data_IF_176366638104
#
_entry.id   IF_176366638104
#
_cell.length_a   1.000
_cell.length_b   1.000
_cell.length_c   1.000
_cell.angle_alpha   90.00
_cell.angle_beta   90.00
_cell.angle_gamma   90.00
#
_symmetry.space_group_name_H-M   'P 1'
#
loop_
_entity.id
_entity.type
_entity.pdbx_description
1 polymer ?
#
# COMPACT_ATOMS: atom_id res chain seq x y z
N UNK A 1 -9.77 -34.70 -29.64
CA UNK A 1 -9.92 -33.19 -29.48
C UNK A 1 -10.78 -32.19 -29.34
N UNK A 2 -11.45 -32.50 -27.93
CA UNK A 2 -12.78 -31.93 -27.67
C UNK A 2 -12.24 -30.44 -27.63
N UNK A 3 -13.08 -29.14 -28.66
CA UNK A 3 -13.43 -27.89 -28.55
C UNK A 3 -13.86 -27.30 -27.60
N UNK A 4 -13.68 -27.05 -26.17
CA UNK A 4 -14.53 -26.77 -25.01
C UNK A 4 -15.35 -25.56 -25.64
N UNK A 5 -16.52 -25.49 -26.11
CA UNK A 5 -17.54 -24.68 -26.46
C UNK A 5 -17.77 -23.69 -25.04
N UNK A 6 -16.75 -22.30 -25.56
CA UNK A 6 -16.96 -21.20 -24.10
C UNK A 6 -18.60 -20.41 -24.20
N UNK A 7 -19.59 -21.40 -24.08
CA UNK A 7 -20.79 -20.89 -24.30
C UNK A 7 -21.19 -20.03 -22.94
N UNK A 8 -21.26 -19.09 -23.28
CA UNK A 8 -21.92 -18.03 -21.99
C UNK A 8 -23.82 -18.37 -22.60
N UNK A 9 -24.23 -19.29 -21.76
CA UNK A 9 -25.73 -19.35 -21.65
C UNK A 9 -26.62 -18.76 -20.21
N UNK A 10 -27.53 -18.09 -20.43
CA UNK A 10 -28.47 -17.68 -19.75
C UNK A 10 -29.86 -16.43 -20.09
N UNK A 11 -30.26 -16.84 -19.55
CA UNK A 11 -31.74 -16.08 -20.45
C UNK A 11 -31.59 -14.57 -19.40
N UNK A 12 -31.88 -13.35 -20.51
CA UNK A 12 -31.75 -12.16 -20.02
C UNK A 12 -33.07 -12.24 -18.42
N UNK A 13 -32.57 -11.45 -17.35
CA UNK A 13 -33.36 -11.52 -16.86
C UNK A 13 -34.16 -10.19 -17.24
N UNK A 14 -35.41 -10.10 -17.41
CA UNK A 14 -36.35 -9.15 -17.98
C UNK A 14 -37.00 -8.54 -16.67
N UNK A 15 -36.65 -7.41 -16.28
CA UNK A 15 -37.93 -7.00 -15.03
C UNK A 15 -36.70 -5.91 -13.96
N UNK A 16 -35.33 -5.50 -14.02
CA UNK A 16 -35.47 -4.68 -13.56
C UNK A 16 -35.41 -2.84 -14.79
N UNK A 17 -36.63 -2.27 -13.55
CA UNK A 17 -35.96 -1.00 -14.57
C UNK A 17 -34.79 -0.29 -14.37
N UNK A 18 -34.19 -0.06 -15.01
CA UNK A 18 -32.45 0.53 -15.29
C UNK A 18 -32.18 1.66 -14.59
N UNK A 19 -31.02 1.52 -13.73
CA UNK A 19 -31.08 2.86 -13.09
C UNK A 19 -29.24 2.38 -12.73
N UNK A 20 -29.07 3.47 -12.62
CA UNK A 20 -27.42 3.86 -12.69
C UNK A 20 -26.96 4.20 -11.27
N UNK A 21 -25.83 3.91 -10.78
CA UNK A 21 -25.26 4.59 -9.55
C UNK A 21 -24.14 5.35 -9.57
N UNK A 22 -24.65 6.42 -9.43
CA UNK A 22 -23.48 7.84 -9.79
C UNK A 22 -23.46 8.40 -8.12
N UNK A 23 -22.22 9.45 -8.03
CA UNK A 23 -22.59 10.39 -6.88
C UNK A 23 -23.37 11.42 -6.48
N UNK A 24 -23.54 11.68 -5.75
CA UNK A 24 -24.48 12.96 -5.77
C UNK A 24 -23.84 13.81 -5.90
N UNK A 25 -24.34 15.19 -6.74
CA UNK A 25 -23.44 15.87 -7.37
C UNK A 25 -24.41 17.24 -7.08
N UNK A 26 -25.54 17.13 -6.26
CA UNK A 26 -25.78 18.46 -6.04
C UNK A 26 -26.71 18.81 -4.64
N UNK A 27 -27.39 19.55 -4.29
CA UNK A 27 -28.22 19.61 -2.84
C UNK A 27 -29.45 19.38 -3.04
N UNK A 28 -30.19 19.20 -4.63
CA UNK A 28 -30.96 18.28 -4.49
C UNK A 28 -31.34 16.84 -4.62
N UNK A 29 -29.69 16.29 -4.98
CA UNK A 29 -29.62 15.20 -4.88
C UNK A 29 -29.48 14.59 -3.27
N UNK A 30 -29.17 15.27 -2.55
CA UNK A 30 -28.58 15.12 -0.85
C UNK A 30 -30.07 15.03 0.05
N UNK A 31 -30.79 16.32 -1.19
CA UNK A 31 -32.13 16.47 -1.02
C UNK A 31 -33.27 15.19 -0.62
N UNK A 32 -32.82 14.56 -1.97
CA UNK A 32 -33.64 13.38 -2.37
C UNK A 32 -33.47 12.32 -1.37
N UNK A 33 -32.05 11.75 -1.22
CA UNK A 33 -31.38 11.22 -0.26
C UNK A 33 -32.12 10.96 1.07
N UNK A 34 -31.71 12.10 1.73
CA UNK A 34 -32.89 12.72 3.17
C UNK A 34 -34.15 12.56 3.29
N UNK A 35 -34.45 12.48 2.44
CA UNK A 35 -35.80 12.41 2.35
C UNK A 35 -36.32 10.49 2.53
N UNK A 36 -35.69 10.08 1.41
CA UNK A 36 -35.74 8.59 2.02
C UNK A 36 -35.43 8.01 3.10
N UNK A 37 -33.89 8.54 3.57
CA UNK A 37 -33.60 8.16 4.65
C UNK A 37 -34.86 8.36 5.95
N UNK A 38 -35.53 9.39 5.70
CA UNK A 38 -36.67 9.72 7.03
C UNK A 38 -37.97 9.13 6.78
N UNK A 39 -38.09 8.70 5.54
CA UNK A 39 -39.08 8.12 4.92
C UNK A 39 -39.23 6.29 6.11
N UNK A 40 -37.80 6.34 5.76
CA UNK A 40 -37.61 4.53 5.85
C UNK A 40 -37.03 4.60 7.65
N UNK A 41 -36.57 5.35 7.95
CA UNK A 41 -35.43 5.09 9.37
C UNK A 41 -36.26 5.65 10.29
N UNK A 42 -36.99 7.13 10.10
CA UNK A 42 -37.84 7.87 11.09
C UNK A 42 -39.28 7.18 10.82
N UNK A 43 -40.04 7.43 10.02
CA UNK A 43 -41.56 6.89 9.80
C UNK A 43 -41.76 5.68 9.65
N UNK A 44 -41.26 5.05 8.72
CA UNK A 44 -41.58 3.31 9.14
C UNK A 44 -41.02 3.10 10.23
N UNK A 45 -39.36 2.28 10.46
CA UNK A 45 -39.10 2.08 11.20
C UNK A 45 -38.79 2.52 12.73
N UNK A 46 -39.21 3.77 13.08
CA UNK A 46 -39.08 4.35 14.21
C UNK A 46 -38.08 4.64 15.22
N UNK A 47 -36.99 4.41 14.23
CA UNK A 47 -35.60 4.00 14.83
C UNK A 47 -35.13 5.28 15.42
N UNK A 48 -35.35 6.31 14.72
CA UNK A 48 -34.70 7.75 15.44
C UNK A 48 -35.84 8.87 15.38
N UNK A 49 -36.03 9.53 16.56
CA UNK A 49 -36.92 10.34 17.09
C UNK A 49 -36.73 11.80 15.53
N UNK A 50 -37.88 12.14 15.09
CA UNK A 50 -37.77 13.51 14.24
C UNK A 50 -36.76 13.85 13.51
N UNK A 51 -35.37 13.52 13.24
CA UNK A 51 -34.21 13.03 12.01
C UNK A 51 -33.67 11.86 12.57
N UNK A 52 -32.75 11.71 10.82
CA UNK A 52 -31.86 10.35 11.52
C UNK A 52 -30.16 11.11 10.96
N UNK A 53 -30.45 12.31 10.11
CA UNK A 53 -29.28 13.22 10.24
C UNK A 53 -28.29 13.31 11.59
N UNK A 54 -26.96 13.58 11.32
CA UNK A 54 -25.71 13.53 11.96
C UNK A 54 -25.01 14.09 11.02
N UNK A 55 -23.70 14.55 11.97
CA UNK A 55 -22.33 15.08 12.04
C UNK A 55 -21.64 14.44 10.83
N UNK A 56 -21.99 13.11 10.19
CA UNK A 56 -21.36 12.88 9.03
C UNK A 56 -21.68 13.01 8.19
N UNK A 57 -23.23 13.65 7.43
CA UNK A 57 -23.67 14.32 6.78
C UNK A 57 -23.00 15.68 6.60
N UNK A 58 -22.33 16.18 7.21
CA UNK A 58 -21.85 17.22 6.86
C UNK A 58 -20.50 16.99 7.01
N UNK A 59 -19.68 16.26 7.26
CA UNK A 59 -18.32 15.96 6.87
C UNK A 59 -18.12 16.24 5.38
N UNK A 60 -17.28 16.88 4.66
CA UNK A 60 -16.44 17.13 3.49
C UNK A 60 -16.37 15.74 2.67
N UNK A 61 -15.98 14.70 3.22
CA UNK A 61 -15.20 13.89 3.30
C UNK A 61 -16.01 12.75 2.82
N UNK A 62 -17.51 12.74 3.51
CA UNK A 62 -18.37 11.66 3.15
C UNK A 62 -19.16 12.18 1.58
N UNK A 63 -19.21 11.13 1.20
CA UNK A 63 -20.19 10.28 -0.24
C UNK A 63 -21.43 10.23 -0.18
N UNK A 64 -22.16 10.61 -0.61
CA UNK A 64 -23.35 9.97 -0.95
C UNK A 64 -23.32 9.40 -2.79
N UNK A 65 -23.36 8.26 -2.57
CA UNK A 65 -23.84 7.15 -3.90
C UNK A 65 -25.22 7.20 -4.14
N UNK A 66 -25.83 7.60 -5.01
CA UNK A 66 -27.41 7.81 -5.49
C UNK A 66 -27.39 6.31 -6.41
N UNK A 67 -28.71 5.68 -6.82
CA UNK A 67 -29.14 4.76 -7.32
C UNK A 67 -30.35 5.64 -8.09
N UNK A 68 -30.09 6.00 -9.45
CA UNK A 68 -31.03 6.91 -9.95
C UNK A 68 -31.58 6.59 -11.57
N UNK A 69 -32.76 6.62 -11.61
CA UNK A 69 -33.77 5.78 -12.71
C UNK A 69 -32.99 6.88 -14.24
N UNK A 70 -33.98 6.69 -15.12
CA UNK A 70 -33.16 6.93 -16.69
C UNK A 70 -34.50 8.80 -16.50
N UNK A 71 -35.32 8.65 -15.80
CA UNK A 71 -36.13 10.19 -15.44
C UNK A 71 -35.43 10.75 -14.43
N UNK A 72 -34.53 10.63 -13.71
CA UNK A 72 -33.84 11.53 -12.44
C UNK A 72 -34.25 11.00 -11.45
N UNK A 73 -35.11 10.53 -10.84
CA UNK A 73 -35.78 9.92 -9.73
C UNK A 73 -34.63 8.92 -9.32
N UNK A 74 -34.68 9.58 -7.32
CA UNK A 74 -33.63 8.77 -6.58
C UNK A 74 -34.35 7.22 -6.27
N UNK A 75 -34.01 6.49 -6.47
CA UNK A 75 -33.75 4.93 -6.14
C UNK A 75 -34.13 4.43 -4.76
N UNK A 76 -32.90 5.24 -4.44
CA UNK A 76 -31.91 4.47 -3.37
C UNK A 76 -30.50 5.29 -2.90
N UNK A 77 -30.03 5.14 -1.64
CA UNK A 77 -28.81 5.76 -1.83
C UNK A 77 -27.84 5.11 -0.49
N UNK A 78 -26.28 5.19 -0.44
CA UNK A 78 -25.76 5.02 0.72
C UNK A 78 -24.84 6.09 1.18
N UNK A 79 -24.20 6.49 2.42
CA UNK A 79 -23.61 6.89 2.40
C UNK A 79 -22.05 6.19 2.80
N UNK A 80 -20.70 6.64 2.65
CA UNK A 80 -19.31 5.99 2.98
C UNK A 80 -18.64 7.88 3.29
N UNK A 81 -18.20 7.07 4.34
CA UNK A 81 -17.39 8.22 5.25
C UNK A 81 -15.90 7.72 6.30
N UNK A 82 -15.07 8.61 6.06
CA UNK A 82 -14.06 7.89 7.14
C UNK A 82 -15.08 7.72 8.46
N UNK A 83 -14.27 7.06 9.69
CA UNK A 83 -14.50 6.57 11.05
C UNK A 83 -13.75 7.51 12.04
N UNK A 84 -13.34 8.29 11.52
CA UNK A 84 -12.18 9.44 12.60
C UNK A 84 -11.92 10.57 12.03
N UNK A 85 -11.72 11.41 12.99
CA UNK A 85 -10.60 12.91 12.71
C UNK A 85 -10.09 12.55 12.13
N UNK A 86 -8.83 12.36 11.52
CA UNK A 86 -7.97 11.93 10.65
C UNK A 86 -8.02 10.61 9.88
N UNK A 87 -8.30 11.52 8.75
CA UNK A 87 -8.42 9.96 8.03
C UNK A 87 -7.52 8.93 7.73
N UNK A 88 -7.68 7.59 8.36
CA UNK A 88 -6.56 6.16 8.44
C UNK A 88 -7.05 5.86 7.79
N UNK A 89 -7.52 6.26 6.16
CA UNK A 89 -8.24 5.05 5.35
C UNK A 89 -9.32 3.80 5.88
N UNK A 90 -9.89 4.21 7.47
CA UNK A 90 -11.03 3.55 7.87
C UNK A 90 -12.24 4.49 7.80
N UNK A 91 -13.26 3.43 6.87
CA UNK A 91 -14.48 4.43 6.60
C UNK A 91 -15.33 2.98 6.84
N UNK A 92 -16.79 3.68 6.59
CA UNK A 92 -17.67 2.76 7.12
C UNK A 92 -19.06 3.30 6.18
N UNK A 93 -19.50 2.25 5.37
CA UNK A 93 -20.64 2.21 4.61
C UNK A 93 -22.11 2.35 5.85
N UNK A 94 -22.85 3.57 5.59
CA UNK A 94 -24.08 3.81 6.45
C UNK A 94 -25.32 4.39 5.78
N UNK A 95 -25.94 4.60 6.60
CA UNK A 95 -27.28 4.84 5.87
C UNK A 95 -28.55 4.16 4.86
N UNK A 96 -28.00 3.72 4.09
CA UNK A 96 -28.34 2.44 2.95
C UNK A 96 -30.05 2.80 2.50
N UNK A 97 -30.22 3.12 2.28
CA UNK A 97 -31.91 3.24 2.24
C UNK A 97 -32.48 3.17 0.66
N UNK A 98 -33.57 2.13 0.46
CA UNK A 98 -33.90 1.79 -1.11
C UNK A 98 -35.77 2.66 -0.92
N UNK A 99 -35.85 3.11 -2.15
CA UNK A 99 -37.55 3.21 -2.03
C UNK A 99 -38.36 2.49 -2.22
N UNK A 100 -39.82 2.59 -1.16
CA UNK A 100 -40.33 1.44 -0.77
C UNK A 100 -41.41 1.52 -2.52
N UNK A 101 -41.52 2.42 -3.03
CA UNK A 101 -42.58 2.18 -4.26
C UNK A 101 -41.40 1.59 -5.65
N UNK A 102 -40.10 1.68 -5.52
CA UNK A 102 -39.69 1.28 -6.74
C UNK A 102 -38.26 0.80 -6.16
N UNK A 103 -39.05 -0.67 -5.00
CA UNK A 103 -38.39 -1.99 -4.70
C UNK A 103 -37.89 -2.81 -5.79
N UNK A 104 -37.08 -2.67 -6.92
CA UNK A 104 -36.41 -3.14 -7.33
C UNK A 104 -35.16 -4.30 -6.70
N UNK A 105 -35.35 -5.25 -6.05
CA UNK A 105 -34.55 -6.34 -5.41
C UNK A 105 -33.05 -6.18 -5.90
N UNK A 106 -32.65 -5.24 -6.95
CA UNK A 106 -31.10 -5.15 -7.33
C UNK A 106 -30.33 -3.94 -7.07
N UNK A 107 -31.23 -2.74 -6.02
CA UNK A 107 -30.84 -1.55 -6.48
C UNK A 107 -30.10 -1.57 -4.76
N UNK A 108 -30.64 -1.90 -3.73
CA UNK A 108 -29.79 -2.34 -2.58
C UNK A 108 -28.60 -3.31 -2.80
N UNK A 109 -28.56 -4.51 -3.49
CA UNK A 109 -26.99 -4.45 -4.19
C UNK A 109 -26.25 -3.97 -4.55
N UNK A 110 -26.75 -3.26 -5.66
CA UNK A 110 -25.98 -2.60 -6.70
C UNK A 110 -25.39 -1.21 -5.99
N UNK A 111 -26.02 -0.74 -4.86
CA UNK A 111 -25.77 0.56 -3.94
C UNK A 111 -24.28 0.30 -3.17
N UNK A 112 -24.20 -1.01 -2.78
CA UNK A 112 -23.19 -2.22 -1.89
C UNK A 112 -22.32 -2.08 -3.23
N UNK A 113 -22.42 -2.79 -4.09
CA UNK A 113 -20.91 -2.85 -4.98
C UNK A 113 -20.62 -1.72 -5.02
N UNK A 114 -21.12 -0.71 -5.29
CA UNK A 114 -20.91 0.61 -5.68
C UNK A 114 -19.64 1.38 -4.60
N UNK A 115 -20.80 1.11 -3.24
CA UNK A 115 -19.76 1.79 -2.07
C UNK A 115 -18.55 0.93 -1.71
N UNK A 116 -18.40 -0.68 -2.24
CA UNK A 116 -17.03 -1.43 -1.86
C UNK A 116 -16.00 -0.68 -3.18
N UNK A 117 -16.44 -0.87 -4.04
CA UNK A 117 -15.66 0.01 -5.49
C UNK A 117 -15.30 1.21 -5.03
N UNK A 118 -16.12 2.34 -4.80
CA UNK A 118 -15.48 3.70 -4.29
C UNK A 118 -14.55 3.36 -3.38
N UNK A 119 -14.80 3.14 -2.15
CA UNK A 119 -13.72 2.85 -1.06
C UNK A 119 -12.61 2.37 -1.64
N UNK A 120 -12.45 1.12 -2.43
CA UNK A 120 -11.09 0.49 -2.83
C UNK A 120 -10.11 1.85 -3.40
N UNK A 121 -11.21 2.43 -4.67
CA UNK A 121 -10.53 3.24 -5.61
C UNK A 121 -10.14 4.28 -4.57
N UNK A 122 -10.71 4.95 -3.90
CA UNK A 122 -10.31 6.21 -2.54
C UNK A 122 -9.36 5.49 -1.95
N UNK A 123 -8.67 4.33 -1.64
CA UNK A 123 -7.64 4.10 -1.00
C UNK A 123 -8.10 4.10 0.45
N UNK A 124 -8.93 3.12 0.64
CA UNK A 124 -9.44 2.94 2.20
C UNK A 124 -8.76 1.62 2.61
N UNK A 125 -8.30 1.13 3.59
CA UNK A 125 -7.99 -0.36 4.09
C UNK A 125 -8.56 -0.67 4.72
N UNK A 126 -9.73 -0.03 5.42
CA UNK A 126 -10.48 -0.60 6.50
C UNK A 126 -12.03 -0.54 6.10
N UNK A 127 -12.63 -1.04 5.82
CA UNK A 127 -14.38 -0.65 5.43
C UNK A 127 -15.34 -1.74 6.27
N UNK A 128 -15.91 -1.06 6.93
CA UNK A 128 -16.97 -1.64 8.21
C UNK A 128 -18.44 -1.42 7.61
N UNK A 129 -19.80 -1.85 8.16
CA UNK A 129 -20.87 -1.48 8.23
C UNK A 129 -21.40 -1.81 9.52
N UNK A 130 -22.25 -1.36 10.07
CA UNK A 130 -23.95 -1.35 10.59
C UNK A 130 -24.58 -2.05 9.98
N UNK A 131 -24.98 -3.36 10.45
CA UNK A 131 -25.85 -4.11 9.55
C UNK A 131 -27.42 -4.07 10.14
N UNK A 132 -28.73 -3.96 10.29
CA UNK A 132 -29.68 -4.48 10.96
C UNK A 132 -29.72 -6.22 10.83
N UNK A 133 -30.04 -7.04 11.78
CA UNK A 133 -29.73 -8.29 11.43
C UNK A 133 -30.75 -9.10 10.28
N UNK A 134 -31.61 -8.37 9.65
CA UNK A 134 -32.56 -8.91 8.86
C UNK A 134 -32.07 -8.82 6.96
N UNK A 135 -30.90 -8.02 7.55
CA UNK A 135 -30.08 -7.78 6.02
C UNK A 135 -28.51 -8.62 5.97
N UNK A 136 -28.03 -9.00 7.30
CA UNK A 136 -26.85 -9.57 7.00
C UNK A 136 -26.92 -11.13 6.21
N UNK A 137 -27.69 -11.48 5.62
CA UNK A 137 -27.62 -12.35 4.35
C UNK A 137 -27.08 -12.23 3.62
N UNK A 138 -28.28 -10.91 3.06
CA UNK A 138 -27.62 -10.17 1.63
C UNK A 138 -26.46 -9.30 1.81
N UNK A 139 -25.48 -8.77 2.82
CA UNK A 139 -24.65 -8.78 3.01
C UNK A 139 -23.33 -9.88 2.97
N UNK A 140 -23.94 -10.65 3.60
CA UNK A 140 -22.91 -11.81 3.51
C UNK A 140 -22.68 -12.58 2.39
N UNK A 141 -23.60 -12.79 1.09
CA UNK A 141 -24.21 -13.03 -0.10
C UNK A 141 -23.26 -12.40 -1.36
N UNK A 142 -23.05 -10.57 0.02
CA UNK A 142 -21.99 -9.90 -1.37
C UNK A 142 -20.57 -9.86 -1.52
N UNK A 143 -20.39 -10.70 -0.04
CA UNK A 143 -18.94 -10.84 0.49
C UNK A 143 -18.66 -10.62 1.86
N UNK A 144 -19.35 -9.83 2.60
CA UNK A 144 -19.21 -8.93 3.59
C UNK A 144 -18.94 -10.21 5.18
N UNK A 145 -18.43 -9.89 5.97
CA UNK A 145 -17.86 -11.24 7.04
C UNK A 145 -18.40 -10.20 8.38
N UNK A 146 -19.23 -11.05 8.88
CA UNK A 146 -19.54 -10.39 10.25
C UNK A 146 -18.61 -10.50 11.49
N UNK A 147 -18.49 -9.42 12.20
CA UNK A 147 -17.58 -9.17 13.54
C UNK A 147 -17.95 -8.76 14.55
N UNK A 148 -19.12 -9.09 14.65
CA UNK A 148 -19.90 -9.13 16.10
C UNK A 148 -21.68 -8.72 15.92
N UNK A 149 -22.26 -8.95 16.91
CA UNK A 149 -23.73 -8.56 17.46
C UNK A 149 -23.59 -7.22 18.09
N UNK A 150 -24.40 -6.26 17.38
CA UNK A 150 -24.46 -5.10 18.42
C UNK A 150 -26.47 -3.98 18.58
N UNK A 151 -26.42 -3.30 19.20
CA UNK A 151 -27.93 -3.14 18.73
C UNK A 151 -27.90 -1.33 18.81
N UNK A 152 -28.52 -1.07 17.63
CA UNK A 152 -28.38 0.43 17.54
C UNK A 152 -29.76 1.03 17.04
N UNK A 153 -29.86 1.95 17.74
CA UNK A 153 -31.16 2.49 17.99
C UNK A 153 -32.36 1.61 18.64
N UNK A 154 -31.77 0.74 19.24
CA UNK A 154 -32.74 -0.05 19.98
C UNK A 154 -33.39 -1.25 19.23
N UNK A 155 -32.79 -1.46 18.12
CA UNK A 155 -32.97 -2.63 17.03
C UNK A 155 -31.84 -3.74 16.99
N UNK A 156 -31.73 -4.69 16.47
CA UNK A 156 -31.06 -5.36 16.60
C UNK A 156 -29.66 -4.88 15.19
N UNK A 157 -28.72 -5.52 14.82
CA UNK A 157 -27.52 -5.16 14.30
C UNK A 157 -26.35 -6.12 14.50
N UNK A 158 -25.34 -6.20 13.08
CA UNK A 158 -24.32 -6.81 12.95
C UNK A 158 -23.24 -5.47 12.84
N UNK A 159 -21.96 -5.93 13.13
CA UNK A 159 -21.06 -5.29 12.49
C UNK A 159 -20.36 -6.18 11.51
N UNK A 160 -19.90 -5.67 10.12
CA UNK A 160 -19.99 -6.65 9.08
C UNK A 160 -18.66 -5.75 8.74
N UNK A 161 -17.71 -6.34 7.74
CA UNK A 161 -16.50 -6.10 7.40
C UNK A 161 -16.26 -6.11 6.05
N UNK A 162 -15.93 -5.49 5.01
CA UNK A 162 -15.76 -5.78 3.64
C UNK A 162 -14.41 -5.43 3.80
N UNK A 163 -13.94 -6.95 3.06
CA UNK A 163 -11.90 -7.63 2.95
C UNK A 163 -11.50 -6.15 1.88
N UNK A 164 -10.68 -5.42 2.47
CA UNK A 164 -9.79 -4.73 1.15
C UNK A 164 -8.11 -5.16 1.68
N UNK A 165 -7.72 -5.77 -0.02
CA UNK A 165 -7.18 -7.25 0.00
C UNK A 165 -5.60 -6.21 -0.51
N UNK A 166 -6.02 -4.62 -0.74
CA UNK A 166 -4.78 -4.33 -1.73
C UNK A 166 -3.30 -4.19 -1.67
N UNK A 167 -3.15 -4.63 -0.19
CA UNK A 167 -1.86 -4.94 0.22
C UNK A 167 -1.00 -6.30 0.14
N UNK A 168 -1.96 -7.78 0.31
CA UNK A 168 -2.04 -8.88 -0.58
C UNK A 168 -1.26 -8.83 -1.63
N UNK A 169 -2.51 -8.31 -2.27
CA UNK A 169 -2.56 -7.98 -4.00
C UNK A 169 -0.90 -7.85 -4.29
N UNK A 170 -0.80 -6.92 -3.69
CA UNK A 170 0.43 -5.73 -4.23
C UNK A 170 2.15 -7.34 -4.51
N UNK A 171 1.74 -7.84 -2.65
CA UNK A 171 2.72 -8.51 -2.38
C UNK A 171 3.05 -10.03 -3.64
N UNK A 172 1.62 -10.25 -3.61
CA UNK A 172 1.22 -11.07 -4.33
C UNK A 172 2.11 -10.69 -5.74
N UNK A 173 1.76 -9.79 -6.03
CA UNK A 173 2.20 -9.76 -7.19
C UNK A 173 3.24 -9.03 -7.75
N UNK A 174 4.16 -9.05 -6.96
CA UNK A 174 5.81 -8.50 -6.98
C UNK A 174 6.84 -9.40 -5.89
N UNK A 175 6.40 -9.87 -5.17
CA UNK A 175 7.32 -10.82 -4.37
C UNK A 175 7.05 -12.03 -3.47
N UNK A 176 5.57 -12.70 -3.83
CA UNK A 176 5.27 -14.04 -3.76
C UNK A 176 5.89 -15.31 -4.41
N UNK A 177 6.26 -14.94 -5.47
CA UNK A 177 6.96 -15.94 -6.31
C UNK A 177 8.13 -16.39 -6.04
N UNK A 178 8.79 -15.45 -5.61
CA UNK A 178 10.58 -15.31 -5.52
C UNK A 178 11.37 -16.50 -5.12
N UNK A 179 10.29 -17.56 -3.83
CA UNK A 179 10.75 -18.21 -3.25
C UNK A 179 11.52 -19.43 -4.09
N UNK A 180 10.20 -19.52 -4.99
CA UNK A 180 9.78 -20.68 -6.07
C UNK A 180 10.48 -20.61 -7.47
N UNK A 181 10.96 -19.66 -7.70
CA UNK A 181 11.74 -19.17 -9.06
C UNK A 181 13.20 -19.37 -8.48
N UNK A 182 13.66 -18.62 -7.45
CA UNK A 182 14.98 -18.43 -6.65
C UNK A 182 15.71 -19.80 -6.39
N UNK A 183 14.68 -21.43 -6.26
CA UNK A 183 14.98 -22.37 -5.78
C UNK A 183 16.46 -23.00 -6.18
N UNK A 184 16.67 -22.47 -7.45
CA UNK A 184 17.90 -23.30 -7.77
C UNK A 184 18.97 -23.01 -7.04
N UNK A 185 18.85 -21.42 -7.32
CA UNK A 185 20.50 -20.73 -6.78
C UNK A 185 20.10 -21.10 -4.97
N UNK A 186 19.15 -21.36 -4.47
CA UNK A 186 19.31 -21.84 -3.00
C UNK A 186 19.90 -23.12 -2.30
N UNK A 187 20.18 -23.77 -3.38
CA UNK A 187 21.32 -24.52 -2.91
C UNK A 187 22.17 -24.68 -3.38
N UNK A 188 23.00 -23.61 -4.07
CA UNK A 188 24.34 -23.32 -4.18
C UNK A 188 24.70 -22.77 -2.93
N UNK A 189 26.43 -23.05 -2.65
CA UNK A 189 27.12 -22.53 -1.88
C UNK A 189 27.12 -21.12 -1.99
N UNK A 190 26.79 -19.96 -0.84
CA UNK A 190 26.19 -18.44 -1.10
C UNK A 190 25.37 -17.99 -1.63
N UNK A 191 24.33 -18.91 -2.06
CA UNK A 191 23.13 -19.13 -2.97
C UNK A 191 22.37 -17.89 -2.19
N UNK A 192 21.88 -17.15 -3.18
CA UNK A 192 21.11 -15.87 -2.29
C UNK A 192 21.29 -15.17 -1.24
N UNK A 193 22.41 -15.30 -0.87
CA UNK A 193 23.60 -14.45 0.07
C UNK A 193 24.18 -15.64 1.45
N UNK A 194 25.09 -15.14 2.03
CA UNK A 194 25.41 -15.79 3.27
C UNK A 194 24.38 -15.97 4.17
N UNK A 195 24.97 -17.03 4.86
CA UNK A 195 23.53 -17.04 6.20
C UNK A 195 23.50 -15.74 7.22
N UNK A 196 22.66 -15.69 6.96
CA UNK A 196 22.09 -14.01 7.49
C UNK A 196 21.69 -13.19 6.54
N UNK A 197 21.98 -13.17 5.53
CA UNK A 197 21.43 -11.96 4.08
C UNK A 197 20.71 -12.90 3.49
N UNK A 198 19.58 -13.83 3.39
CA UNK A 198 19.72 -14.36 2.32
C UNK A 198 17.54 -13.10 2.41
N UNK A 199 17.98 -12.78 1.05
CA UNK A 199 16.49 -11.96 0.84
C UNK A 199 17.07 -10.62 1.44
N UNK A 200 17.93 -10.39 1.55
CA UNK A 200 17.99 -8.68 2.25
C UNK A 200 18.21 -7.61 1.29
N UNK A 201 18.49 -6.55 1.32
CA UNK A 201 18.16 -5.43 0.59
C UNK A 201 19.78 -5.69 -0.17
N UNK A 202 20.76 -5.87 0.08
CA UNK A 202 22.41 -6.22 -0.33
C UNK A 202 22.69 -7.22 0.34
N UNK A 203 24.14 -7.93 -0.01
CA UNK A 203 24.73 -8.79 0.35
C UNK A 203 25.96 -8.44 0.63
N UNK A 204 27.00 -9.04 1.81
CA UNK A 204 28.59 -8.82 1.97
C UNK A 204 29.25 -9.63 0.97
N UNK A 205 30.43 -9.08 0.29
CA UNK A 205 31.06 -9.57 -0.62
C UNK A 205 31.76 -10.67 -0.14
N UNK A 206 32.11 -11.63 -0.45
CA UNK A 206 33.06 -12.72 0.99
C UNK A 206 34.51 -12.17 0.36
N UNK A 207 35.42 -12.21 1.77
CA UNK A 207 36.68 -12.07 2.25
C UNK A 207 37.10 -10.34 1.69
N UNK A 208 36.10 -9.12 1.49
CA UNK A 208 36.46 -7.74 1.69
C UNK A 208 34.75 -7.38 2.71
N UNK A 209 35.04 -6.40 2.74
CA UNK A 209 33.89 -5.48 3.24
C UNK A 209 32.98 -4.37 2.39
N UNK A 210 33.09 -4.71 0.93
CA UNK A 210 32.10 -4.75 0.19
C UNK A 210 30.82 -5.38 0.23
N UNK A 211 29.63 -4.00 0.38
CA UNK A 211 28.11 -4.57 0.29
C UNK A 211 27.60 -4.59 -1.28
N UNK A 212 27.49 -5.55 -2.06
CA UNK A 212 26.60 -5.28 -3.37
C UNK A 212 25.08 -5.14 -3.16
N UNK A 213 24.81 -4.50 -3.93
CA UNK A 213 22.98 -4.35 -3.69
C UNK A 213 22.87 -4.05 -5.38
N UNK A 214 21.65 -4.66 -5.96
CA UNK A 214 21.22 -4.87 -7.73
C UNK A 214 19.68 -4.86 -7.89
N UNK A 215 19.50 -3.74 -8.51
CA UNK A 215 18.20 -3.73 -8.62
C UNK A 215 18.11 -3.61 -10.30
N UNK A 216 16.67 -3.94 -10.46
CA UNK A 216 15.78 -3.51 -12.15
C UNK A 216 14.58 -2.95 -12.22
N UNK A 217 14.71 -1.81 -13.14
CA UNK A 217 13.91 -1.07 -13.20
C UNK A 217 12.58 -1.18 -14.19
N UNK A 218 11.58 -1.25 -13.98
CA UNK A 218 10.37 -2.16 -14.53
C UNK A 218 10.48 -1.15 -15.85
N UNK A 219 10.36 -1.92 -16.88
CA UNK A 219 10.49 -1.64 -18.84
C UNK A 219 9.28 -0.26 -18.66
N UNK A 220 8.48 -0.85 -18.18
CA UNK A 220 6.87 0.35 -18.48
C UNK A 220 7.52 1.69 -17.64
N UNK A 221 8.60 1.99 -16.78
CA UNK A 221 9.25 3.18 -16.21
C UNK A 221 9.95 3.74 -16.84
N UNK A 222 10.96 3.05 -17.66
CA UNK A 222 12.40 3.04 -18.78
C UNK A 222 11.49 4.16 -20.06
N UNK A 223 10.40 3.53 -20.48
CA UNK A 223 9.83 3.86 -21.27
C UNK A 223 8.84 5.36 -21.32
N UNK A 224 8.28 5.02 -20.33
CA UNK A 224 7.17 6.44 -19.87
C UNK A 224 7.91 7.51 -19.68
N UNK A 225 9.23 7.27 -19.10
CA UNK A 225 9.59 8.42 -18.05
C UNK A 225 11.08 8.19 -17.50
N UNK A 226 11.71 7.91 -19.17
CA UNK A 226 13.51 7.15 -18.63
C UNK A 226 14.27 8.07 -17.76
N UNK A 227 13.64 9.70 -17.84
CA UNK A 227 14.84 10.56 -16.72
C UNK A 227 14.67 10.36 -15.31
N UNK A 228 13.36 9.78 -14.95
CA UNK A 228 12.93 9.17 -13.60
C UNK A 228 13.63 7.81 -13.77
N UNK A 229 12.97 6.98 -14.44
CA UNK A 229 13.69 6.03 -14.26
C UNK A 229 15.09 5.46 -14.31
N UNK A 230 16.27 6.45 -14.90
CA UNK A 230 17.37 6.51 -14.64
C UNK A 230 18.14 7.11 -13.37
N UNK A 231 17.09 7.80 -12.57
CA UNK A 231 17.22 8.46 -11.35
C UNK A 231 16.84 7.64 -10.43
N UNK A 232 15.88 6.98 -10.76
CA UNK A 232 15.17 5.59 -9.74
C UNK A 232 16.17 4.73 -9.72
N UNK A 233 16.81 4.23 -10.80
CA UNK A 233 18.26 2.95 -10.65
C UNK A 233 19.36 2.96 -9.58
N UNK A 234 19.65 4.83 -9.51
CA UNK A 234 20.69 4.69 -8.80
C UNK A 234 19.76 4.75 -7.22
N UNK A 235 18.44 5.57 -7.12
CA UNK A 235 17.95 5.73 -5.63
C UNK A 235 17.60 4.14 -5.11
N UNK A 236 16.95 3.51 -5.79
CA UNK A 236 16.67 1.85 -4.97
C UNK A 236 18.01 1.24 -4.26
N UNK A 237 19.06 1.47 -5.49
CA UNK A 237 20.05 0.89 -4.92
C UNK A 237 20.80 1.76 -3.82
N UNK A 238 20.62 2.72 -4.00
CA UNK A 238 21.14 3.34 -2.89
C UNK A 238 20.56 3.54 -1.82
N UNK A 239 19.90 3.22 -2.00
CA UNK A 239 18.49 2.72 -0.46
C UNK A 239 18.72 1.37 -0.10
N UNK A 240 19.20 0.36 -0.63
CA UNK A 240 19.58 -0.48 -0.33
C UNK A 240 21.00 -0.58 0.41
N UNK A 241 21.78 -0.34 -0.17
CA UNK A 241 23.20 0.00 0.63
C UNK A 241 23.12 1.09 1.92
N UNK A 242 22.01 1.99 1.97
CA UNK A 242 22.03 2.59 3.13
C UNK A 242 21.28 1.86 3.85
N UNK A 243 20.05 0.91 4.03
CA UNK A 243 19.66 -0.26 4.67
C UNK A 243 20.70 -1.50 5.12
N UNK A 244 21.33 -1.61 4.66
CA UNK A 244 22.95 -2.49 5.38
C UNK A 244 23.28 -1.70 6.00
N UNK A 245 23.66 -0.32 5.86
CA UNK A 245 24.40 0.91 6.94
C UNK A 245 25.80 0.71 6.03
N UNK A 246 25.36 0.49 5.26
CA UNK A 246 26.76 0.95 3.81
C UNK A 246 26.96 2.09 3.34
N UNK A 247 28.41 2.75 3.44
CA UNK A 247 28.57 3.92 2.70
C UNK A 247 28.84 3.58 0.95
N UNK A 248 28.08 4.08 0.62
CA UNK A 248 28.14 3.56 -1.06
C UNK A 248 29.47 4.17 -1.86
N UNK A 249 30.05 3.61 -2.44
CA UNK A 249 31.71 3.54 -3.35
C UNK A 249 31.36 4.30 -4.91
N UNK A 250 30.11 3.61 -5.10
CA UNK A 250 29.79 3.67 -6.51
C UNK A 250 28.94 2.34 -7.29
N UNK A 251 28.56 2.91 -8.55
CA UNK A 251 27.24 1.93 -9.30
C UNK A 251 27.86 1.82 -10.58
N UNK A 252 27.46 0.52 -10.93
CA UNK A 252 27.38 0.10 -12.45
C UNK A 252 26.07 0.05 -13.38
N UNK A 253 26.28 0.49 -14.40
CA UNK A 253 24.95 0.25 -15.05
C UNK A 253 25.18 -0.87 -16.67
N UNK A 254 23.42 -1.71 -16.56
CA UNK A 254 23.77 -2.09 -17.55
C UNK A 254 21.96 -1.94 -18.02
N UNK A 255 22.24 -1.23 -19.29
CA UNK A 255 21.19 -0.50 -20.23
C UNK A 255 20.88 -0.68 -21.97
N UNK A 256 19.62 -1.20 -21.67
CA UNK A 256 19.09 -1.19 -23.44
C UNK A 256 18.23 -0.59 -23.46
N UNK A 257 18.28 0.04 -24.87
CA UNK A 257 17.54 0.60 -25.24
C UNK A 257 16.68 0.77 -26.69
N UNK A 258 15.75 1.30 -27.36
CA UNK A 258 15.78 0.65 -28.74
C UNK A 258 15.72 1.91 -29.63
N UNK A 259 16.18 3.52 -28.87
CA UNK A 259 16.84 4.07 -29.64
C UNK A 259 17.92 5.07 -28.59
N UNK A 260 18.69 6.00 -29.29
CA UNK A 260 19.85 6.42 -28.70
C UNK A 260 19.23 7.47 -27.83
N UNK A 261 17.66 8.01 -28.13
CA UNK A 261 17.05 9.28 -27.62
C UNK A 261 16.53 8.85 -26.36
N UNK A 262 16.01 7.74 -26.39
CA UNK A 262 15.61 7.32 -25.06
C UNK A 262 17.20 6.46 -24.04
N UNK A 263 18.22 5.80 -24.86
CA UNK A 263 18.91 5.71 -23.91
C UNK A 263 19.71 7.26 -23.09
N UNK A 264 19.95 8.18 -23.89
CA UNK A 264 20.26 9.68 -23.54
C UNK A 264 19.43 10.00 -22.46
N UNK A 265 18.28 10.07 -22.35
CA UNK A 265 17.59 10.41 -21.52
C UNK A 265 17.32 9.44 -20.07
N UNK A 266 17.82 8.05 -20.45
CA UNK A 266 17.96 7.27 -19.04
C UNK A 266 18.98 7.74 -18.50
N UNK A 267 20.39 7.72 -18.92
CA UNK A 267 22.13 7.97 -18.62
C UNK A 267 21.88 9.53 -18.01
N UNK A 268 20.95 10.55 -18.37
CA UNK A 268 20.88 11.71 -18.23
C UNK A 268 19.98 11.94 -16.56
N UNK A 269 19.43 10.88 -16.41
CA UNK A 269 18.57 10.71 -15.31
C UNK A 269 19.48 9.90 -13.92
N UNK A 270 20.39 9.22 -14.31
CA UNK A 270 21.23 8.63 -13.96
C UNK A 270 22.96 9.47 -13.48
N UNK A 271 22.82 10.17 -14.37
CA UNK A 271 23.83 11.49 -13.84
C UNK A 271 23.65 12.02 -13.51
N UNK A 272 22.29 12.59 -13.11
CA UNK A 272 21.69 13.60 -12.24
C UNK A 272 21.73 13.16 -10.43
N UNK A 273 21.10 12.38 -10.65
CA UNK A 273 21.50 11.16 -9.22
C UNK A 273 22.46 10.85 -8.68
N UNK A 274 23.52 10.42 -9.53
CA UNK A 274 25.02 10.52 -9.23
C UNK A 274 25.92 11.35 -8.73
N UNK A 275 25.21 12.79 -9.68
CA UNK A 275 25.67 13.79 -9.13
C UNK A 275 25.35 14.50 -7.59
N UNK A 276 24.23 14.53 -7.42
CA UNK A 276 23.03 14.80 -6.39
C UNK A 276 23.80 13.61 -4.92
N UNK A 277 23.53 12.40 -5.06
CA UNK A 277 23.87 11.94 -3.92
C UNK A 277 25.65 11.80 -3.77
N UNK A 278 26.36 12.25 -4.71
CA UNK A 278 27.94 12.32 -4.93
C UNK A 278 28.69 10.99 -4.83
N UNK A 279 28.05 9.60 -5.99
CA UNK A 279 28.26 8.64 -6.15
C UNK A 279 28.45 8.27 -7.29
N UNK A 280 29.84 8.01 -7.44
CA UNK A 280 30.55 7.91 -9.17
C UNK A 280 29.16 6.53 -9.91
N UNK A 281 29.46 6.86 -10.99
CA UNK A 281 28.85 5.08 -12.10
C UNK A 281 29.99 5.53 -12.80
N UNK A 282 31.05 4.28 -12.12
CA UNK A 282 32.37 3.30 -12.25
C UNK A 282 32.00 2.69 -13.57
N UNK A 283 31.04 2.22 -14.27
CA UNK A 283 31.33 1.54 -15.74
C UNK A 283 29.80 1.09 -15.40
N UNK A 284 29.62 0.32 -17.24
CA UNK A 284 28.22 -0.41 -17.57
C UNK A 284 28.56 -1.28 -18.83
N UNK A 285 27.62 -1.60 -18.89
CA UNK A 285 27.11 -2.06 -20.39
C UNK A 285 25.95 -1.46 -21.68
N UNK A 286 26.31 -0.97 -22.54
CA UNK A 286 24.95 -0.25 -23.10
C UNK A 286 24.81 -0.98 -24.56
N UNK A 287 23.46 -1.18 -24.74
CA UNK A 287 23.08 -2.01 -25.87
C UNK A 287 22.05 -0.27 -26.86
N UNK A 288 22.19 -0.50 -28.11
CA UNK A 288 21.08 -0.04 -28.61
C UNK A 288 20.48 -0.67 -29.76
N UNK A 289 18.77 -0.66 -30.09
CA UNK A 289 18.06 -1.19 -31.37
C UNK A 289 17.89 -2.31 -30.54
N UNK A 290 17.25 -2.55 -29.01
CA UNK A 290 16.96 -3.24 -28.03
C UNK A 290 15.87 -2.91 -27.26
N UNK A 291 14.76 -3.98 -27.17
CA UNK A 291 13.88 -3.20 -26.23
C UNK A 291 14.43 -2.76 -24.22
N UNK A 292 13.74 -1.82 -23.78
CA UNK A 292 14.09 -0.45 -22.84
C UNK A 292 14.38 -1.80 -21.48
N UNK A 293 15.30 -2.00 -21.09
CA UNK A 293 15.87 -2.45 -20.25
C UNK A 293 16.90 -1.79 -19.26
N UNK A 294 16.87 -1.67 -18.08
CA UNK A 294 17.81 -1.05 -16.98
C UNK A 294 17.72 -2.11 -15.77
N UNK A 295 19.00 -1.93 -15.55
CA UNK A 295 19.57 -2.41 -14.03
C UNK A 295 20.66 -1.35 -13.74
N UNK A 296 20.84 -1.38 -12.12
CA UNK A 296 22.08 -1.00 -11.57
C UNK A 296 22.39 -1.84 -10.33
N UNK A 297 23.59 -1.76 -10.18
CA UNK A 297 24.35 -2.56 -9.36
C UNK A 297 25.04 -1.52 -8.68
N UNK A 298 25.14 -1.48 -7.57
CA UNK A 298 26.15 -0.62 -6.70
C UNK A 298 26.48 -1.33 -5.26
N UNK A 299 27.87 -0.75 -4.68
CA UNK A 299 28.74 -1.43 -4.23
C UNK A 299 28.96 -0.48 -3.68
N UNK A 300 28.98 -0.84 -1.91
CA UNK A 300 29.20 -0.21 -0.56
C UNK A 300 30.14 -0.34 -0.21
N UNK A 301 30.52 0.23 0.99
CA UNK A 301 31.49 -0.18 2.17
C UNK A 301 30.69 0.16 3.68
N UNK A 302 31.37 -1.21 4.47
CA UNK A 302 30.69 -1.42 5.99
C UNK A 302 31.58 -2.52 6.74
N UNK A 303 32.13 -2.48 7.55
CA UNK A 303 33.04 -3.50 8.80
C UNK A 303 31.58 -4.42 9.20
N UNK A 304 30.55 -4.06 9.24
CA UNK A 304 29.50 -4.01 10.59
C UNK A 304 28.26 -4.20 9.57
N UNK A 305 27.57 -4.55 8.73
CA UNK A 305 26.44 -4.65 7.83
C UNK A 305 25.23 -4.57 8.64
N UNK A 306 24.31 -4.00 8.64
CA UNK A 306 23.14 -4.53 9.15
C UNK A 306 21.79 -5.40 8.56
N UNK A 307 21.59 -6.49 9.20
CA UNK A 307 21.11 -7.25 8.39
C UNK A 307 19.24 -7.30 8.29
N UNK A 308 18.14 -6.93 7.81
CA UNK A 308 17.11 -7.88 7.68
C UNK A 308 16.68 -8.78 8.82
N UNK A 309 17.34 -9.60 8.91
CA UNK A 309 17.04 -10.95 9.70
C UNK A 309 17.43 -11.20 11.52
N UNK A 310 17.88 -9.17 11.67
CA UNK A 310 18.00 -9.44 13.19
C UNK A 310 17.32 -8.89 14.24
N UNK A 311 15.86 -8.96 14.14
CA UNK A 311 15.01 -8.63 15.00
C UNK A 311 14.51 -9.71 15.94
N UNK A 312 13.79 -9.61 17.23
CA UNK A 312 13.42 -10.21 18.18
C UNK A 312 12.05 -10.28 18.22
N UNK A 313 10.91 -10.83 18.83
CA UNK A 313 10.02 -10.73 19.24
C UNK A 313 9.70 -9.73 20.43
N UNK A 314 8.81 -8.88 19.90
CA UNK A 314 9.08 -7.59 20.88
C UNK A 314 9.87 -6.59 20.70
N UNK A 315 10.50 -6.41 19.70
CA UNK A 315 11.49 -5.09 19.36
C UNK A 315 10.27 -4.11 18.67
N UNK A 316 10.47 -2.55 18.38
CA UNK A 316 9.75 -2.00 18.13
C UNK A 316 10.11 -1.66 16.89
N UNK A 317 9.17 -1.66 15.95
CA UNK A 317 9.38 -0.87 14.43
C UNK A 317 9.61 0.20 14.29
N UNK A 318 9.94 1.05 14.05
CA UNK A 318 10.14 2.31 13.84
C UNK A 318 10.11 2.51 12.14
N UNK A 319 9.61 3.23 11.36
CA UNK A 319 9.77 3.99 10.35
C UNK A 319 10.62 5.38 10.02
N UNK A 320 11.34 5.73 9.63
CA UNK A 320 12.06 6.78 9.03
C UNK A 320 11.70 7.51 7.44
N UNK A 321 11.00 7.82 7.06
CA UNK A 321 10.45 8.22 5.81
C UNK A 321 10.71 9.95 5.31
N UNK A 322 11.30 10.25 4.47
CA UNK A 322 11.14 11.46 3.87
C UNK A 322 9.52 11.83 3.42
N UNK A 323 9.15 12.80 4.39
CA UNK A 323 7.72 13.16 3.71
C UNK A 323 7.52 14.29 3.77
N UNK A 324 8.44 15.11 3.05
CA UNK A 324 8.34 16.08 1.99
C UNK A 324 8.35 15.29 0.34
N UNK A 325 8.29 16.07 -0.56
CA UNK A 325 7.71 15.99 -2.38
C UNK A 325 6.66 15.91 -2.26
N UNK A 326 6.21 14.63 -3.35
CA UNK A 326 4.86 14.72 -4.08
C UNK A 326 4.71 13.64 -4.90
N UNK A 327 3.18 13.60 -5.40
CA UNK A 327 2.97 11.80 -6.08
C UNK A 327 4.09 12.73 -7.61
N UNK A 328 4.39 11.39 -8.00
CA UNK A 328 4.87 11.84 -9.48
C UNK A 328 3.48 11.29 -10.34
N UNK A 329 3.35 12.17 -11.26
CA UNK A 329 2.23 12.24 -12.51
C UNK A 329 2.67 11.25 -13.14
N UNK A 330 1.30 10.49 -13.67
CA UNK A 330 1.04 9.63 -14.29
C UNK A 330 1.38 8.01 -13.58
N UNK A 331 1.42 8.38 -12.56
CA UNK A 331 1.72 6.89 -11.73
C UNK A 331 0.52 6.37 -10.36
N UNK A 332 -0.76 7.45 -10.51
CA UNK A 332 -1.31 6.57 -10.03
C UNK A 332 -1.35 7.24 -8.35
N UNK A 333 -1.05 7.55 -7.80
CA UNK A 333 -0.52 7.34 -6.56
C UNK A 333 0.63 6.10 -5.71
N UNK A 334 1.35 5.48 -6.99
CA UNK A 334 2.27 4.83 -6.48
C UNK A 334 3.20 4.76 -6.46
N UNK A 335 4.11 6.20 -6.60
CA UNK A 335 5.69 6.95 -6.94
C UNK A 335 5.45 7.87 -6.13
N UNK A 336 5.97 7.81 -5.11
CA UNK A 336 6.40 9.46 -4.15
C UNK A 336 7.42 9.56 -4.22
N UNK A 337 7.98 11.00 -4.78
CA UNK A 337 9.12 11.57 -4.91
C UNK A 337 9.18 12.34 -3.92
N UNK A 338 10.53 12.08 -3.07
CA UNK A 338 10.98 12.87 -2.04
C UNK A 338 12.21 13.21 -2.34
N UNK A 339 13.19 12.60 -2.99
CA UNK A 339 14.59 12.77 -3.39
C UNK A 339 15.17 13.84 -4.85
N UNK A 340 14.18 13.86 -5.62
CA UNK A 340 14.64 14.53 -6.92
C UNK A 340 15.06 16.26 -6.95
N UNK A 341 13.83 16.45 -5.80
CA UNK A 341 14.48 17.95 -5.66
C UNK A 341 15.71 18.02 -3.84
N UNK A 342 15.93 16.85 -3.42
CA UNK A 342 16.89 17.53 -1.94
C UNK A 342 17.98 17.80 -2.84
N UNK A 343 18.26 18.83 -1.49
CA UNK A 343 20.22 19.05 -1.43
C UNK A 343 20.64 17.56 -1.89
N UNK A 344 22.00 17.93 -2.01
CA UNK A 344 22.87 16.40 -1.86
C UNK A 344 23.44 16.20 -0.54
N UNK A 345 23.82 17.59 0.76
CA UNK A 345 23.68 16.99 1.64
C UNK A 345 22.59 16.40 2.13
N UNK A 346 21.19 16.76 2.29
CA UNK A 346 20.12 15.89 2.99
C UNK A 346 20.32 14.21 2.54
N UNK A 347 20.26 14.33 1.09
CA UNK A 347 20.59 12.78 0.55
C UNK A 347 21.31 11.89 1.41
N UNK A 348 22.71 12.35 1.80
CA UNK A 348 23.59 12.00 2.01
C UNK A 348 23.40 11.60 3.83
N UNK A 349 22.64 12.47 4.51
CA UNK A 349 22.75 12.07 5.93
C UNK A 349 21.21 11.62 6.26
N UNK A 350 20.26 11.51 5.27
CA UNK A 350 19.58 10.63 4.76
C UNK A 350 20.48 8.52 4.51
N UNK A 351 20.53 9.17 3.91
CA UNK A 351 21.55 7.70 3.25
C UNK A 351 22.37 7.37 4.20
N UNK A 352 22.88 7.52 5.13
CA UNK A 352 23.60 7.56 6.43
C UNK A 352 23.04 7.31 7.72
N UNK A 353 21.91 7.39 7.96
CA UNK A 353 20.93 7.20 8.94
C UNK A 353 20.88 5.93 9.54
N UNK A 354 20.86 4.65 8.55
CA UNK A 354 20.56 3.49 9.48
C UNK A 354 22.51 3.05 9.95
N UNK A 355 23.18 3.75 9.14
CA UNK A 355 24.80 3.23 10.20
C UNK A 355 24.56 4.15 11.28
N UNK A 356 24.16 4.92 11.87
CA UNK A 356 24.21 5.50 12.98
C UNK A 356 23.44 5.51 13.60
N UNK A 357 22.32 4.35 13.37
CA UNK A 357 21.16 4.11 13.89
C UNK A 357 21.52 2.77 15.20
N UNK A 358 22.66 1.89 13.77
CA UNK A 358 22.71 0.90 14.11
C UNK A 358 21.72 0.03 14.91
N UNK A 359 20.54 -0.42 14.51
CA UNK A 359 19.28 -1.30 14.62
C UNK A 359 19.53 -2.38 14.80
N UNK A 360 19.19 -3.76 15.18
CA UNK A 360 19.14 -5.45 15.09
C UNK A 360 18.83 -5.62 13.76
N UNK A 361 17.43 -4.94 12.77
CA UNK A 361 17.23 -5.54 11.69
C UNK A 361 16.80 -3.80 11.25
N UNK A 362 17.11 -3.82 9.79
CA UNK A 362 16.65 -2.51 8.91
C UNK A 362 16.03 -3.02 7.44
N UNK A 363 15.08 -2.05 7.07
CA UNK A 363 14.97 -2.76 5.27
C UNK A 363 14.72 -1.81 4.91
N UNK A 364 15.12 -1.31 3.70
CA UNK A 364 14.72 -0.19 2.26
C UNK A 364 12.90 -0.90 2.30
N UNK A 365 11.95 0.61 2.44
CA UNK A 365 10.92 0.59 1.87
C UNK A 365 10.43 0.54 0.43
N UNK A 366 10.54 -0.84 -0.10
CA UNK A 366 10.46 -0.86 -2.17
C UNK A 366 9.15 -0.85 -2.51
N UNK A 367 9.11 -1.45 -3.26
CA UNK A 367 7.49 -1.54 -4.13
C UNK A 367 6.60 -2.36 -3.91
N UNK A 368 6.92 -3.35 -2.62
CA UNK A 368 6.14 -3.98 -2.02
C UNK A 368 5.34 -3.37 -0.48
N UNK A 369 5.48 -1.85 -0.79
CA UNK A 369 4.98 -0.83 0.09
C UNK A 369 5.61 -1.06 1.29
N UNK A 370 4.79 -0.20 2.39
CA UNK A 370 5.67 -0.53 3.89
C UNK A 370 5.02 -1.84 4.59
N UNK A 371 3.78 -2.31 4.48
CA UNK A 371 2.92 -3.22 4.83
C UNK A 371 4.00 -4.75 4.40
N UNK A 372 4.37 -4.49 2.93
CA UNK A 372 5.10 -5.84 2.68
C UNK A 372 6.78 -5.70 2.98
N UNK A 373 6.96 -4.95 3.22
CA UNK A 373 8.92 -4.33 3.20
C UNK A 373 8.54 -5.25 4.72
N UNK A 374 7.96 -4.76 5.82
CA UNK A 374 7.42 -4.85 6.94
C UNK A 374 7.20 -6.16 7.27
N UNK A 375 6.68 -6.82 5.93
CA UNK A 375 6.76 -8.47 6.31
C UNK A 375 8.31 -9.46 5.53
N UNK A 376 8.75 -8.40 5.22
CA UNK A 376 10.04 -9.17 4.36
C UNK A 376 10.78 -9.32 5.66
N UNK A 377 10.85 -8.13 6.56
CA UNK A 377 12.22 -7.97 7.60
C UNK A 377 11.53 -8.53 8.49
N UNK A 378 9.96 -9.19 8.81
CA UNK A 378 9.71 -10.30 10.11
C UNK A 378 9.74 -10.95 9.76
N UNK A 379 9.96 -11.89 8.09
CA UNK A 379 10.16 -13.03 7.64
C UNK A 379 11.51 -13.42 7.41
N UNK A 380 12.21 -12.32 7.47
CA UNK A 380 13.72 -13.06 7.55
C UNK A 380 14.10 -12.80 8.66
N UNK A 381 13.47 -11.97 9.90
CA UNK A 381 13.68 -12.10 11.37
C UNK A 381 13.25 -13.52 12.07
N UNK A 382 12.15 -14.51 11.05
CA UNK A 382 11.43 -15.36 11.37
C UNK A 382 10.22 -15.16 12.51
N UNK A 383 9.81 -13.85 12.55
CA UNK A 383 8.94 -13.37 13.27
C UNK A 383 7.71 -13.16 12.65
N UNK A 384 6.79 -12.40 12.68
CA UNK A 384 5.65 -11.38 12.52
C UNK A 384 5.66 -10.29 12.91
N UNK A 385 4.84 -9.78 12.61
CA UNK A 385 4.55 -8.05 12.72
C UNK A 385 2.91 -7.04 13.18
N UNK A 386 3.27 -6.51 13.55
CA UNK A 386 1.92 -5.90 13.97
C UNK A 386 2.34 -3.86 13.83
N UNK A 387 1.68 -3.59 12.74
CA UNK A 387 2.13 -1.84 13.03
C UNK A 387 0.66 -1.09 13.04
N UNK A 388 0.99 0.27 13.81
CA UNK A 388 -0.01 0.75 14.29
C UNK A 388 -0.67 1.77 13.34
N UNK A 389 -1.81 1.72 12.97
CA UNK A 389 -1.81 2.51 11.45
C UNK A 389 -1.99 4.27 12.26
N UNK A 390 -2.16 4.60 12.99
CA UNK A 390 -2.89 6.27 13.80
C UNK A 390 -0.87 6.01 14.21
N UNK A 391 -0.22 5.29 14.13
CA UNK A 391 1.62 5.87 14.37
C UNK A 391 2.29 6.10 13.01
N UNK A 392 1.63 5.66 11.93
CA UNK A 392 2.57 5.31 10.81
C UNK A 392 2.90 7.53 10.41
N UNK A 393 4.05 7.65 10.28
CA UNK A 393 4.22 9.28 9.45
C UNK A 393 3.82 8.84 7.85
N UNK A 394 3.21 10.23 7.56
CA UNK A 394 2.96 9.99 6.54
C UNK A 394 2.74 11.89 5.85
N UNK A 395 3.03 12.05 4.74
CA UNK A 395 2.70 13.70 4.11
C UNK A 395 1.26 14.17 4.61
N UNK A 396 1.32 15.18 4.35
CA UNK A 396 -0.26 16.40 4.82
C UNK A 396 -1.10 15.87 3.51
N UNK A 397 -2.10 15.15 3.61
CA UNK A 397 -2.92 15.31 3.04
C UNK A 397 -2.55 14.35 1.67
N UNK A 398 -1.85 13.16 2.16
CA UNK A 398 -1.90 11.71 1.42
C UNK A 398 -3.18 10.82 1.89
N UNK A 399 -3.59 9.92 1.06
CA UNK A 399 -4.74 8.94 1.51
C UNK A 399 -3.63 7.64 2.12
N UNK A 400 -4.10 7.29 3.30
CA UNK A 400 -3.35 6.25 4.03
C UNK A 400 -2.79 5.02 2.94
N UNK A 401 -4.28 4.15 2.57
CA UNK A 401 -3.74 3.01 1.44
C UNK A 401 -2.80 3.32 0.28
N UNK A 402 -2.92 4.21 -0.74
CA UNK A 402 -1.85 4.29 -1.01
C UNK A 402 -0.24 5.19 -0.53
N UNK A 403 -0.37 5.65 0.25
CA UNK A 403 0.94 5.77 0.84
C UNK A 403 1.55 4.35 1.68
N UNK A 404 0.84 3.33 2.00
CA UNK A 404 1.38 2.25 2.54
C UNK A 404 1.63 1.51 1.19
N UNK A 405 1.09 1.58 0.22
CA UNK A 405 1.64 0.82 -0.83
C UNK A 405 2.04 1.72 -1.97
N UNK A 406 2.41 2.69 -2.22
CA UNK A 406 3.37 3.16 -3.05
C UNK A 406 5.23 3.03 -2.57
N UNK A 407 5.76 3.16 -3.50
CA UNK A 407 7.03 3.36 -3.40
C UNK A 407 7.29 5.10 -3.13
N UNK A 408 8.12 5.03 -1.38
CA UNK A 408 8.39 5.96 -0.79
C UNK A 408 9.17 7.56 -1.30
N UNK A 409 10.23 6.74 -2.23
CA UNK A 409 11.25 7.32 -2.49
C UNK A 409 12.40 7.40 -1.46
N UNK A 410 12.86 7.91 -0.64
CA UNK A 410 13.42 7.49 0.73
C UNK A 410 12.70 6.95 1.92
N UNK A 411 12.27 5.25 2.28
CA UNK A 411 12.31 5.32 3.37
C UNK A 411 12.60 4.38 4.01
N UNK A 412 12.84 4.02 5.41
CA UNK A 412 13.82 2.73 5.85
C UNK A 412 12.55 2.25 7.24
N UNK A 413 12.04 1.00 7.17
CA UNK A 413 12.26 0.84 8.23
C UNK A 413 13.15 -0.41 9.36
N UNK A 414 13.06 -0.36 10.39
CA UNK A 414 13.90 -0.76 11.41
C UNK A 414 13.51 -1.32 12.35
N UNK A 415 13.80 -1.96 12.81
CA UNK A 415 13.50 -3.10 14.18
C UNK A 415 14.54 -2.95 15.59
N UNK A 416 14.41 -2.11 16.48
CA UNK A 416 15.33 -2.55 17.44
C UNK A 416 14.71 -2.75 19.13
N UNK A 417 15.50 -2.77 20.04
CA UNK A 417 14.62 -2.71 21.19
C UNK A 417 14.14 -1.41 21.51
N UNK A 418 12.62 -1.55 22.42
CA UNK A 418 11.80 -0.55 22.47
C UNK A 418 12.18 0.56 23.55
N UNK A 419 12.04 1.43 23.05
CA UNK A 419 12.64 3.01 23.70
C UNK A 419 14.31 3.13 23.47
N UNK A 420 14.60 2.38 22.40
CA UNK A 420 16.10 2.89 21.36
C UNK A 420 15.81 4.42 21.09
N UNK A 421 16.62 5.41 21.23
CA UNK A 421 16.58 6.69 20.52
C UNK A 421 17.58 6.70 19.73
N UNK A 422 16.83 6.92 18.26
CA UNK A 422 17.05 7.32 17.05
C UNK A 422 17.84 8.36 16.79
N UNK A 423 19.15 8.36 15.92
CA UNK A 423 19.51 9.57 15.87
C UNK A 423 18.72 10.56 15.00
N UNK A 424 18.99 11.91 14.66
CA UNK A 424 18.50 12.58 13.66
C UNK A 424 18.50 11.99 12.36
N UNK A 425 17.89 12.12 11.48
CA UNK A 425 17.51 10.97 10.47
C UNK A 425 17.56 12.69 9.07
N UNK A 426 18.00 13.91 9.16
CA UNK A 426 17.81 14.73 8.71
C UNK A 426 16.87 15.65 8.40
N UNK A 427 16.27 15.71 6.89
CA UNK A 427 15.12 15.67 6.77
C UNK A 427 14.07 14.81 6.83
N UNK A 428 14.23 13.66 6.85
CA UNK A 428 13.33 12.54 7.23
C UNK A 428 12.86 12.42 8.62
N UNK A 429 11.22 12.04 8.88
CA UNK A 429 10.85 12.00 9.79
C UNK A 429 10.73 10.64 10.55
N UNK A 430 11.31 10.27 11.44
CA UNK A 430 11.23 8.77 12.12
C UNK A 430 9.91 8.82 13.23
N UNK A 431 9.58 7.96 13.00
CA UNK A 431 8.18 7.40 14.04
C UNK A 431 7.97 5.61 14.50
N UNK A 432 8.25 5.68 15.52
CA UNK A 432 7.46 4.14 15.94
C UNK A 432 6.35 3.95 15.95
N UNK A 433 6.48 2.57 14.94
CA UNK A 433 4.78 2.47 14.22
C UNK A 433 4.65 1.25 14.31
N UNK A 434 5.38 0.29 15.59
CA UNK A 434 4.69 -0.93 15.57
C UNK A 434 5.57 -1.91 16.06
N UNK A 435 5.33 -2.98 16.18
CA UNK A 435 6.42 -4.49 16.71
C UNK A 435 6.55 -5.46 16.14
N UNK A 436 7.29 -6.21 16.15
CA UNK A 436 7.49 -8.10 15.58
C UNK A 436 6.65 -8.60 16.97
N UNK A 437 6.51 -9.36 16.17
CA UNK A 437 5.15 -10.28 16.81
C UNK A 437 5.40 -11.93 16.76
N UNK A 438 5.32 -12.70 17.40
CA UNK A 438 4.92 -14.33 17.21
C UNK A 438 4.76 -14.71 16.07
N UNK A 439 3.46 -14.29 15.92
CA UNK A 439 2.51 -14.77 14.42
C UNK A 439 3.23 -14.45 13.42
N UNK A 440 3.42 -15.38 12.21
CA UNK A 440 3.84 -15.07 10.98
C UNK A 440 2.68 -14.11 10.49
N UNK A 441 3.49 -13.10 9.63
CA UNK A 441 2.72 -12.09 8.71
C UNK A 441 2.56 -10.51 9.39
N UNK A 442 1.78 -10.19 8.78
CA UNK A 442 1.81 -8.40 8.86
C UNK A 442 0.21 -7.88 9.44
N UNK A 443 -0.31 -7.79 10.95
CA UNK A 443 -1.15 -6.97 11.30
C UNK A 443 -1.13 -6.09 11.25
N UNK A 444 -2.27 -5.10 11.03
CA UNK A 444 -2.32 -3.62 11.32
C UNK A 444 -3.51 -3.44 12.22
N UNK A 445 -2.91 -2.65 13.28
CA UNK A 445 -3.86 -2.43 14.67
C UNK A 445 -4.32 -1.21 14.66
N UNK A 446 -5.95 -0.31 14.63
CA UNK A 446 -6.43 -0.01 14.57
C UNK A 446 -6.89 0.90 15.92
N UNK A 447 -7.18 2.56 15.99
CA UNK A 447 -7.44 3.03 17.17
C UNK A 447 -8.30 2.15 18.02
N UNK A 448 -9.38 1.64 17.32
CA UNK A 448 -10.77 0.73 18.31
C UNK A 448 -9.74 -0.42 18.75
N UNK A 449 -8.71 -0.64 18.91
CA UNK A 449 -7.92 -1.82 19.14
C UNK A 449 -8.55 -3.19 18.48
N UNK A 450 -9.40 -2.59 17.14
CA UNK A 450 -9.59 -3.92 16.40
C UNK A 450 -8.04 -4.43 15.17
N UNK A 451 -8.27 -5.13 14.84
CA UNK A 451 -6.95 -5.51 13.73
C UNK A 451 -7.61 -6.29 13.11
N UNK A 452 -6.68 -6.03 11.18
CA UNK A 452 -6.69 -6.76 9.77
C UNK A 452 -5.36 -6.66 9.93
N UNK A 453 -5.42 -8.24 9.07
CA UNK A 453 -4.40 -9.02 8.11
C UNK A 453 -3.99 -7.85 6.61
N UNK A 454 -3.30 -7.66 7.28
CA UNK A 454 -2.55 -7.18 5.88
C UNK A 454 -1.54 -8.10 4.99
N UNK A 455 -1.42 -8.90 5.38
CA UNK A 455 -0.49 -10.04 4.84
C UNK A 455 -0.39 -10.91 5.47
N UNK A 456 -1.10 -12.75 5.31
CA UNK A 456 -1.85 -13.71 5.89
C UNK A 456 -0.57 -14.50 6.12
N UNK A 457 0.70 -14.10 5.28
CA UNK A 457 1.76 -14.91 5.39
C UNK A 457 3.05 -14.68 5.10
N UNK A 458 4.32 -15.62 5.06
CA UNK A 458 5.47 -14.96 4.31
C UNK A 458 5.07 -14.19 3.01
N UNK A 459 6.21 -12.67 2.79
CA UNK A 459 5.92 -12.27 1.68
C UNK A 459 6.87 -12.54 0.84
N UNK A 460 8.01 -13.05 0.91
CA UNK A 460 8.59 -13.83 -0.37
C UNK A 460 9.17 -15.16 -0.37
N UNK A 461 8.28 -15.80 0.90
CA UNK A 461 8.61 -17.38 0.84
C UNK A 461 10.15 -17.71 1.31
N UNK A 462 11.09 -16.75 1.28
CA UNK A 462 12.67 -17.28 1.14
C UNK A 462 12.95 -17.77 2.81
N UNK A 463 12.44 -17.65 3.72
CA UNK A 463 12.21 -17.80 5.07
C UNK A 463 12.96 -16.38 5.85
N UNK A 464 13.59 -17.22 7.28
CA UNK A 464 14.76 -16.50 7.95
C UNK A 464 15.74 -16.89 7.04
N UNK A 465 16.15 -15.56 7.76
CA UNK A 465 18.01 -15.16 7.19
C UNK A 465 19.02 -15.65 7.16
#
# INVERSE_FOLDING_TARGET
MSTELSILTGAPTVDAAPFLVRPAESAADLAAYHRLRRESFVVEQGLFSGTDRDDVDDDPRAVVLLATAPDGAVLGGVRVAPCTDVDLGWWSGSRLVVAREKRSRAVGPALIRAACAHVETAGVVRFDATVQSRHVPMFTALGWTATGPTVLAGAPHETMRWTIDTVARLVRSTKAVLAGVLAPLATAPLGLGASGFRGDDGVPVPGSDIIAACDAIVPSMVERDPEWAGWCAALVNLNDLSAMGATPVGMLDAVGAPTTSLLTRVIRGLARASDAWGVPVLGGHTQVGVPAALSVTALGRTSSPVRAGGGEVGDELSLTADLGGGWRPGYHGLQWDSTSARSGSDLREMGSFVARAAPRAAKDVSMAGLAGTVGMLAEASGTGAEIDVARIPRPGGADLGRWITCFPGFAMITADRPGRRLPPAGPATSAACGRLTSEPGVTLRWPDGATTSAVSAAVTGLGPA
#
